data_IF_897974002735
#
_entry.id   IF_897974002735
#
_cell.length_a   1.000
_cell.length_b   1.000
_cell.length_c   1.000
_cell.angle_alpha   90.00
_cell.angle_beta   90.00
_cell.angle_gamma   90.00
#
_symmetry.space_group_name_H-M   'P 1'
#
loop_
_entity.id
_entity.type
_entity.pdbx_description
1 polymer ?
#
# COMPACT_ATOMS: atom_id res chain seq x y z
N UNK A 1 -52.66 5.27 -1.26
CA UNK A 1 -51.20 5.40 -1.71
C UNK A 1 -50.22 5.27 -0.87
N UNK A 2 -48.86 4.21 -1.74
CA UNK A 2 -48.06 4.06 -0.28
C UNK A 2 -46.87 5.64 -0.11
N UNK A 3 -46.72 5.64 0.59
CA UNK A 3 -46.08 7.09 0.84
C UNK A 3 -44.64 6.93 -0.15
N UNK A 4 -44.30 7.88 -0.74
CA UNK A 4 -42.97 8.15 -1.48
C UNK A 4 -42.02 8.30 -0.23
N UNK A 5 -41.64 7.31 -0.78
CA UNK A 5 -39.72 6.92 -0.23
C UNK A 5 -39.35 7.81 -0.83
N UNK A 6 -39.06 9.00 0.29
CA UNK A 6 -37.93 10.39 0.09
C UNK A 6 -36.95 9.55 0.24
N UNK A 7 -36.37 9.50 -1.45
CA UNK A 7 -34.41 9.21 -1.51
C UNK A 7 -33.65 9.92 -0.92
N UNK A 8 -32.95 9.27 0.15
CA UNK A 8 -32.22 10.47 1.28
C UNK A 8 -31.45 10.80 -0.06
N UNK A 9 -31.42 12.29 -0.22
CA UNK A 9 -30.22 12.31 -0.84
C UNK A 9 -28.88 11.74 0.32
N UNK A 10 -28.53 10.71 0.03
CA UNK A 10 -27.56 10.30 1.33
C UNK A 10 -25.92 10.97 0.58
N UNK A 11 -25.44 11.68 1.76
CA UNK A 11 -24.32 12.55 1.71
C UNK A 11 -23.22 11.44 1.00
N UNK A 12 -22.62 12.25 0.07
CA UNK A 12 -21.49 11.59 -1.38
C UNK A 12 -20.85 11.29 -0.13
N UNK A 13 -20.34 11.72 1.46
CA UNK A 13 -19.52 11.54 1.94
C UNK A 13 -19.27 9.83 2.59
N UNK A 14 -20.24 9.23 2.64
CA UNK A 14 -20.89 8.25 3.59
C UNK A 14 -20.08 7.17 3.23
N UNK A 15 -19.34 6.42 3.67
CA UNK A 15 -18.32 4.95 3.16
C UNK A 15 -19.72 4.11 3.88
N UNK A 16 -19.60 2.94 2.98
CA UNK A 16 -20.16 1.50 2.55
C UNK A 16 -19.66 1.26 4.11
N UNK A 17 -19.33 0.38 4.44
CA UNK A 17 -18.23 -0.24 6.09
C UNK A 17 -18.59 1.65 6.85
N UNK A 18 -19.34 1.01 7.99
CA UNK A 18 -19.50 2.35 8.91
C UNK A 18 -19.13 1.54 10.46
N UNK A 19 -18.42 2.07 11.27
CA UNK A 19 -17.76 2.30 12.45
C UNK A 19 -19.62 2.29 13.56
N UNK A 20 -19.75 1.00 13.85
CA UNK A 20 -20.96 1.69 14.93
C UNK A 20 -20.32 2.36 15.90
N UNK A 21 -21.78 2.92 16.83
CA UNK A 21 -21.99 4.63 17.41
C UNK A 21 -21.19 3.98 18.82
N UNK A 22 -20.80 2.98 19.35
CA UNK A 22 -20.16 2.91 20.13
C UNK A 22 -18.85 3.19 20.41
N UNK A 23 -17.89 2.52 19.52
CA UNK A 23 -16.79 2.67 18.61
C UNK A 23 -16.87 4.58 18.04
N UNK A 24 -17.55 4.99 17.89
CA UNK A 24 -17.35 6.37 17.04
C UNK A 24 -17.42 7.47 18.86
N UNK A 25 -18.30 7.26 19.41
CA UNK A 25 -18.13 7.75 21.04
C UNK A 25 -16.83 7.43 21.65
N UNK A 26 -16.17 6.63 21.21
CA UNK A 26 -14.65 6.08 22.29
C UNK A 26 -14.07 7.16 21.37
N UNK A 27 -13.75 7.09 20.31
CA UNK A 27 -12.81 8.12 19.08
C UNK A 27 -13.29 9.51 19.24
N UNK A 28 -13.99 9.94 20.05
CA UNK A 28 -14.69 11.23 20.35
C UNK A 28 -13.33 12.30 21.19
N UNK A 29 -12.13 11.22 21.59
CA UNK A 29 -10.88 11.74 22.36
C UNK A 29 -10.18 12.24 21.47
N UNK A 30 -10.14 11.75 19.93
CA UNK A 30 -9.45 12.00 18.85
C UNK A 30 -9.73 13.66 18.61
N UNK A 31 -8.57 14.43 17.86
CA UNK A 31 -9.19 15.23 16.94
C UNK A 31 -9.97 14.92 15.90
N UNK A 32 -10.53 15.69 15.36
CA UNK A 32 -11.89 15.49 14.21
C UNK A 32 -10.92 14.91 12.83
N UNK A 33 -9.55 15.08 12.52
CA UNK A 33 -9.14 14.88 11.43
C UNK A 33 -8.21 13.40 12.05
N UNK A 34 -8.02 12.96 12.31
CA UNK A 34 -7.74 11.85 13.40
C UNK A 34 -8.67 10.98 13.20
N UNK A 35 -10.10 10.70 13.97
CA UNK A 35 -10.74 10.16 14.13
C UNK A 35 -11.47 10.16 12.41
N UNK A 36 -11.77 11.16 11.75
CA UNK A 36 -11.99 10.72 10.54
C UNK A 36 -10.92 9.83 9.11
N UNK A 37 -9.89 10.04 9.83
CA UNK A 37 -8.93 9.44 8.98
C UNK A 37 -8.94 7.53 9.94
N UNK A 38 -9.28 7.13 11.05
CA UNK A 38 -9.63 6.31 11.32
C UNK A 38 -10.95 5.59 10.99
N UNK A 39 -12.02 6.24 10.90
CA UNK A 39 -12.76 5.89 10.06
C UNK A 39 -12.90 5.64 8.61
N UNK A 40 -12.41 6.61 7.88
CA UNK A 40 -11.70 6.24 6.43
C UNK A 40 -11.25 4.90 6.64
N UNK A 41 -9.89 4.41 7.30
CA UNK A 41 -9.03 3.60 7.48
C UNK A 41 -10.27 2.03 7.68
N UNK A 42 -10.76 2.49 8.96
CA UNK A 42 -11.43 0.93 9.06
C UNK A 42 -12.59 0.50 7.85
N UNK A 43 -13.34 1.78 7.20
CA UNK A 43 -13.49 1.74 5.95
C UNK A 43 -12.86 0.79 4.78
N UNK A 44 -11.87 0.85 4.64
CA UNK A 44 -10.75 0.80 3.49
C UNK A 44 -9.93 -0.64 3.95
N UNK A 45 -9.95 -0.93 4.93
CA UNK A 45 -9.78 -2.64 5.77
C UNK A 45 -10.50 -3.18 5.47
N UNK A 46 -11.71 -2.80 5.87
CA UNK A 46 -12.99 -3.96 6.04
C UNK A 46 -12.97 -4.48 4.55
N UNK A 47 -13.45 -3.14 3.08
CA UNK A 47 -12.93 -3.72 2.06
C UNK A 47 -11.94 -4.74 1.41
N UNK A 48 -10.68 -4.54 2.20
CA UNK A 48 -9.32 -5.58 1.94
C UNK A 48 -9.98 -6.28 2.85
N UNK A 49 -10.82 -7.00 3.73
CA UNK A 49 -11.06 -8.41 4.20
C UNK A 49 -11.84 -8.89 3.20
N UNK A 50 -12.83 -8.01 3.00
CA UNK A 50 -13.96 -8.30 1.37
C UNK A 50 -13.40 -9.19 0.36
N UNK A 51 -12.31 -8.35 -0.08
CA UNK A 51 -11.67 -8.72 -0.97
C UNK A 51 -10.68 -9.42 -0.99
N UNK A 52 -9.74 -9.95 0.16
CA UNK A 52 -8.62 -10.91 0.45
C UNK A 52 -9.29 -12.46 0.48
N UNK A 53 -10.57 -13.08 1.20
CA UNK A 53 -11.21 -13.92 1.45
C UNK A 53 -12.52 -14.33 1.29
N UNK A 54 -12.45 -15.06 -0.23
CA UNK A 54 -13.42 -15.70 -1.24
C UNK A 54 -14.58 -16.15 0.01
N UNK A 55 -14.42 -16.86 0.83
CA UNK A 55 -15.48 -17.68 1.50
C UNK A 55 -16.08 -16.90 2.53
N UNK A 56 -15.35 -15.11 3.07
CA UNK A 56 -16.18 -14.27 4.22
C UNK A 56 -17.00 -13.14 2.68
N UNK A 57 -17.44 -13.35 1.62
CA UNK A 57 -17.47 -12.43 1.12
C UNK A 57 -19.12 -12.60 0.81
N UNK A 58 -19.89 -11.57 1.89
CA UNK A 58 -21.26 -10.88 1.99
C UNK A 58 -21.70 -10.30 0.89
N UNK A 59 -22.74 -10.37 0.19
CA UNK A 59 -23.10 -9.65 -0.58
C UNK A 59 -23.39 -7.99 -0.57
N UNK A 60 -23.05 -6.71 -1.22
CA UNK A 60 -22.69 -5.57 -1.25
C UNK A 60 -24.21 -4.75 -1.35
N UNK A 61 -25.09 -4.78 -0.92
CA UNK A 61 -26.13 -3.73 -0.82
C UNK A 61 -26.20 -2.57 -1.77
N UNK A 62 -26.47 -3.11 -2.77
CA UNK A 62 -26.42 -1.03 -3.53
C UNK A 62 -27.02 -0.66 -3.61
N UNK A 63 -28.15 -0.71 -2.52
CA UNK A 63 -29.22 -0.07 -2.30
C UNK A 63 -29.11 1.51 -2.33
N UNK A 64 -27.83 1.84 -1.84
CA UNK A 64 -27.34 3.17 -1.17
C UNK A 64 -26.27 3.64 -2.50
N UNK A 65 -25.92 4.75 -2.48
CA UNK A 65 -24.80 5.13 -3.31
C UNK A 65 -23.50 5.07 -2.77
N UNK A 66 -23.66 4.76 -1.60
CA UNK A 66 -22.06 4.09 -0.77
C UNK A 66 -21.74 2.80 -1.40
N UNK A 67 -23.09 1.89 -1.25
CA UNK A 67 -23.51 0.46 -1.69
C UNK A 67 -23.22 0.12 -2.95
N UNK A 68 -23.53 1.28 -3.67
CA UNK A 68 -22.99 1.00 -4.91
C UNK A 68 -21.79 1.28 -5.71
N UNK A 69 -20.81 2.51 -4.78
CA UNK A 69 -19.67 2.97 -4.95
C UNK A 69 -18.50 1.28 -4.50
N UNK A 70 -19.10 0.93 -3.17
CA UNK A 70 -18.64 -0.32 -3.18
C UNK A 70 -18.22 -1.20 -3.98
N UNK A 71 -19.47 -1.63 -4.34
CA UNK A 71 -19.36 -2.67 -5.33
C UNK A 71 -18.62 -2.54 -6.72
N UNK A 72 -18.79 -1.54 -7.00
CA UNK A 72 -17.86 -0.94 -8.55
C UNK A 72 -16.53 -0.85 -8.17
N UNK A 73 -15.96 -0.32 -7.02
CA UNK A 73 -14.49 -0.78 -6.46
C UNK A 73 -14.25 -2.22 -6.27
N UNK A 74 -15.17 -3.20 -5.82
CA UNK A 74 -14.64 -4.47 -5.57
C UNK A 74 -15.16 -5.05 -6.69
N UNK A 75 -15.85 -4.98 -7.40
CA UNK A 75 -15.66 -5.63 -8.78
C UNK A 75 -14.58 -4.99 -10.06
N UNK A 76 -13.93 -3.87 -9.50
CA UNK A 76 -12.80 -3.48 -10.70
C UNK A 76 -11.76 -3.92 -9.80
N UNK A 77 -11.31 -4.30 -8.45
CA UNK A 77 -10.26 -4.95 -7.97
C UNK A 77 -10.54 -6.47 -8.12
N UNK A 78 -11.38 -6.87 -8.36
CA UNK A 78 -11.74 -8.53 -8.46
C UNK A 78 -11.68 -8.96 -10.02
N UNK A 79 -11.35 -7.90 -11.14
CA UNK A 79 -11.01 -8.08 -12.87
C UNK A 79 -9.80 -8.66 -12.69
N UNK A 80 -8.47 -8.40 -12.37
CA UNK A 80 -7.28 -9.12 -12.79
C UNK A 80 -6.37 -8.86 -11.36
N UNK A 81 -5.38 -9.77 -11.71
CA UNK A 81 -4.22 -9.71 -10.66
C UNK A 81 -3.58 -7.78 -10.41
N UNK A 82 -3.69 -7.05 -11.77
CA UNK A 82 -2.71 -6.15 -11.43
C UNK A 82 -3.96 -5.01 -10.57
N UNK A 83 -5.43 -5.67 -11.17
CA UNK A 83 -6.13 -4.40 -10.12
C UNK A 83 -6.02 -4.66 -8.88
N UNK A 84 -6.46 -5.93 -8.94
CA UNK A 84 -6.49 -6.64 -7.24
C UNK A 84 -4.93 -5.86 -6.64
N UNK A 85 -3.73 -6.04 -6.57
CA UNK A 85 -2.90 -5.03 -6.03
C UNK A 85 -3.00 -3.95 -6.29
N UNK A 86 -3.49 -2.90 -7.33
CA UNK A 86 -4.28 -1.87 -7.05
C UNK A 86 -5.22 -1.20 -6.12
N UNK A 87 -5.94 -2.34 -5.54
CA UNK A 87 -7.13 -2.04 -5.04
C UNK A 87 -7.09 -2.54 -3.64
N UNK A 88 -6.41 -3.64 -3.35
CA UNK A 88 -6.52 -4.27 -2.16
C UNK A 88 -5.74 -3.06 -1.19
N UNK A 89 -6.14 -2.82 0.17
CA UNK A 89 -5.82 -2.57 1.07
C UNK A 89 -4.60 -3.28 2.04
N UNK A 90 -5.28 -4.55 2.15
CA UNK A 90 -4.08 -5.51 3.07
C UNK A 90 -2.97 -5.77 2.19
N UNK A 91 -1.80 -5.26 2.29
CA UNK A 91 -0.28 -5.32 1.34
C UNK A 91 0.30 -6.91 1.21
N UNK A 92 -0.26 -7.20 1.97
CA UNK A 92 0.52 -8.85 2.21
C UNK A 92 -0.58 -10.28 1.37
N UNK A 93 -1.70 -9.70 1.10
CA UNK A 93 -2.66 -9.91 0.32
C UNK A 93 -3.27 -10.15 -0.92
N UNK A 94 -2.09 -9.54 -1.79
CA UNK A 94 -2.41 -9.01 -2.80
C UNK A 94 -1.53 -10.20 -3.85
N UNK A 95 -2.15 -10.52 -4.51
CA UNK A 95 -1.93 -11.57 -5.62
C UNK A 95 0.20 -11.49 -6.03
N UNK A 96 1.15 -10.19 -6.56
CA UNK A 96 2.15 -10.41 -6.40
C UNK A 96 3.46 -10.29 -4.84
N UNK A 97 2.25 -9.79 -3.94
CA UNK A 97 3.17 -10.09 -2.64
C UNK A 97 2.71 -11.62 -2.59
N UNK A 98 1.52 -12.19 -2.52
CA UNK A 98 1.63 -13.85 -2.19
C UNK A 98 2.46 -14.67 -3.10
N UNK A 99 2.68 -14.54 -3.88
CA UNK A 99 3.61 -14.74 -4.98
C UNK A 99 5.15 -14.40 -4.26
N UNK A 100 5.42 -13.32 -4.06
CA UNK A 100 7.00 -12.89 -3.35
C UNK A 100 6.88 -13.76 -2.14
N UNK A 101 5.81 -14.16 -0.93
CA UNK A 101 6.04 -14.43 0.48
C UNK A 101 6.14 -16.12 0.09
N UNK A 102 5.33 -16.61 -0.93
CA UNK A 102 5.79 -18.37 -1.24
C UNK A 102 6.87 -18.58 -1.82
N UNK A 103 7.99 -17.77 -2.64
CA UNK A 103 9.24 -17.96 -3.09
C UNK A 103 10.07 -17.98 -2.23
N UNK A 104 10.31 -16.41 -1.26
CA UNK A 104 10.99 -15.99 -0.30
C UNK A 104 10.65 -16.61 1.00
N UNK A 105 11.05 -17.49 1.78
CA UNK A 105 10.52 -18.29 3.02
C UNK A 105 11.24 -17.70 3.92
N UNK A 106 9.94 -17.17 4.97
CA UNK A 106 10.63 -16.92 6.69
C UNK A 106 11.43 -17.42 7.59
N UNK A 107 11.53 -18.18 7.05
CA UNK A 107 12.16 -19.52 8.15
C UNK A 107 13.70 -19.64 8.00
N UNK A 108 14.46 -18.82 7.04
CA UNK A 108 15.88 -18.67 6.98
C UNK A 108 16.70 -17.00 6.72
N UNK A 109 18.06 -17.19 7.33
CA UNK A 109 18.42 -15.94 7.06
C UNK A 109 18.01 -15.30 5.50
N UNK A 110 17.67 -13.97 5.71
CA UNK A 110 17.63 -13.72 4.54
C UNK A 110 19.14 -13.09 3.68
N UNK A 111 18.64 -14.22 2.32
CA UNK A 111 20.53 -13.60 2.10
C UNK A 111 20.49 -12.51 1.05
N UNK A 112 21.49 -12.67 0.72
CA UNK A 112 21.41 -11.23 -0.64
C UNK A 112 20.93 -11.86 -2.00
N UNK A 113 20.81 -13.30 -2.08
CA UNK A 113 20.19 -13.54 -3.40
C UNK A 113 18.20 -13.09 -2.98
N UNK A 114 18.09 -12.99 -1.73
CA UNK A 114 17.02 -13.00 -1.45
C UNK A 114 16.46 -11.20 -1.31
N UNK A 115 17.52 -11.05 -1.12
CA UNK A 115 17.45 -9.54 -1.26
C UNK A 115 17.24 -9.12 -2.68
N UNK A 116 18.14 -9.21 -3.56
CA UNK A 116 18.32 -8.98 -4.78
C UNK A 116 17.16 -9.43 -5.55
N UNK A 117 16.43 -10.59 -5.33
CA UNK A 117 15.27 -11.23 -6.09
C UNK A 117 14.00 -10.22 -5.56
N UNK A 118 13.87 -10.44 -4.35
CA UNK A 118 12.73 -8.95 -3.69
C UNK A 118 12.90 -7.83 -4.74
N UNK A 119 14.48 -6.84 -4.88
CA UNK A 119 14.20 -5.79 -5.72
C UNK A 119 14.22 -6.12 -7.02
N UNK A 120 14.38 -7.08 -7.86
CA UNK A 120 14.16 -7.08 -9.09
C UNK A 120 12.42 -6.86 -9.32
N UNK A 121 12.13 -8.32 -8.82
CA UNK A 121 10.62 -8.12 -9.10
C UNK A 121 9.80 -6.76 -8.54
N UNK A 122 10.07 -6.09 -7.49
CA UNK A 122 10.02 -5.49 -7.09
C UNK A 122 9.68 -4.36 -8.19
N UNK A 123 10.84 -3.45 -8.79
CA UNK A 123 11.19 -2.82 -10.03
C UNK A 123 10.72 -3.35 -11.04
N UNK A 124 11.14 -4.79 -11.62
CA UNK A 124 10.67 -4.74 -12.85
C UNK A 124 9.35 -5.71 -13.54
N UNK A 125 8.85 -6.12 -12.25
CA UNK A 125 7.95 -7.04 -12.52
C UNK A 125 6.78 -7.50 -11.82
N UNK A 126 6.38 -6.65 -10.84
CA UNK A 126 5.23 -6.14 -9.95
C UNK A 126 3.66 -6.03 -10.57
N UNK A 127 2.77 -6.83 -10.05
CA UNK A 127 1.72 -6.65 -10.87
C UNK A 127 1.80 -7.53 -12.09
N UNK A 128 2.43 -8.45 -12.41
CA UNK A 128 2.40 -9.38 -13.41
C UNK A 128 2.58 -10.79 -12.94
N UNK A 129 1.92 -11.69 -12.67
CA UNK A 129 2.49 -12.40 -12.02
C UNK A 129 3.20 -14.03 -12.78
N UNK A 130 3.38 -13.34 -14.30
CA UNK A 130 4.19 -14.80 -15.34
C UNK A 130 5.70 -14.19 -15.22
N UNK A 131 5.52 -12.73 -15.87
CA UNK A 131 6.63 -12.23 -15.54
C UNK A 131 7.40 -12.11 -14.23
N UNK A 132 6.42 -12.19 -12.76
CA UNK A 132 7.49 -12.47 -11.84
C UNK A 132 7.81 -14.20 -11.70
N UNK A 133 7.07 -14.96 -12.37
CA UNK A 133 7.90 -16.20 -12.27
C UNK A 133 9.12 -16.05 -13.31
N UNK A 134 8.97 -15.73 -14.54
CA UNK A 134 10.07 -15.79 -15.23
C UNK A 134 11.17 -14.59 -14.89
N UNK A 135 11.23 -13.98 -13.88
CA UNK A 135 12.37 -12.92 -13.59
C UNK A 135 12.94 -13.97 -12.20
N UNK A 136 12.39 -14.98 -11.55
CA UNK A 136 13.04 -15.06 -11.35
C UNK A 136 14.23 -16.33 -10.66
N UNK A 137 15.06 -16.11 -9.92
CA UNK A 137 16.38 -16.61 -10.23
C UNK A 137 16.35 -18.06 -9.26
N UNK A 138 17.51 -18.43 -9.27
CA UNK A 138 18.07 -19.67 -8.50
C UNK A 138 18.63 -19.18 -7.07
N UNK A 139 18.03 -19.28 -5.75
CA UNK A 139 18.43 -18.57 -4.64
C UNK A 139 19.82 -19.68 -4.08
N UNK A 140 19.81 -20.58 -4.40
CA UNK A 140 20.72 -21.21 -3.67
C UNK A 140 22.50 -21.32 -5.07
N UNK A 141 22.34 -20.59 -5.76
CA UNK A 141 23.19 -20.83 -6.70
C UNK A 141 24.39 -19.30 -6.71
N UNK A 142 25.11 -19.52 -7.76
CA UNK A 142 26.32 -18.35 -7.69
C UNK A 142 25.78 -17.07 -7.68
N UNK A 143 26.37 -15.91 -8.22
CA UNK A 143 25.96 -14.44 -8.05
C UNK A 143 25.32 -14.27 -9.53
N UNK A 144 24.10 -13.89 -9.36
CA UNK A 144 22.87 -13.44 -10.05
C UNK A 144 23.45 -13.43 -11.42
N UNK A 145 23.52 -14.11 -13.25
CA UNK A 145 23.68 -13.60 -14.10
C UNK A 145 22.99 -12.47 -14.72
N UNK A 146 23.29 -11.32 -14.73
CA UNK A 146 22.73 -10.62 -15.26
C UNK A 146 22.33 -10.02 -17.13
N UNK A 147 22.94 -10.75 -17.25
CA UNK A 147 22.89 -10.67 -18.68
C UNK A 147 21.42 -11.30 -19.15
N UNK A 148 21.19 -12.86 -18.80
CA UNK A 148 19.73 -13.73 -18.46
C UNK A 148 19.43 -12.56 -18.30
N UNK A 149 18.87 -12.22 -16.32
CA UNK A 149 17.93 -10.99 -16.38
C UNK A 149 18.00 -10.16 -17.16
N UNK A 150 19.05 -9.30 -17.64
CA UNK A 150 18.50 -8.30 -18.61
C UNK A 150 17.52 -8.62 -19.54
N UNK A 151 18.23 -9.77 -20.43
CA UNK A 151 17.20 -10.09 -21.45
C UNK A 151 16.02 -10.22 -20.63
N UNK A 152 15.66 -11.17 -20.13
CA UNK A 152 14.47 -11.12 -19.85
C UNK A 152 13.76 -9.99 -19.25
N UNK A 153 13.84 -9.08 -18.79
CA UNK A 153 13.46 -7.77 -18.45
C UNK A 153 13.38 -7.23 -19.64
N UNK A 154 14.15 -6.70 -20.53
CA UNK A 154 14.24 -6.02 -21.96
C UNK A 154 13.71 -6.58 -23.17
N UNK A 155 12.69 -7.93 -22.63
CA UNK A 155 11.72 -8.32 -23.54
C UNK A 155 10.69 -8.01 -23.73
N UNK A 156 10.21 -7.32 -22.10
CA UNK A 156 8.83 -6.54 -22.26
C UNK A 156 9.20 -5.11 -22.45
N UNK A 157 7.80 -4.22 -22.65
CA UNK A 157 7.54 -2.84 -23.05
C UNK A 157 7.87 -2.32 -24.09
N UNK A 158 8.39 -1.23 -24.45
CA UNK A 158 8.37 -0.37 -25.63
C UNK A 158 9.74 -0.82 -26.01
N UNK A 159 10.69 -0.48 -27.05
CA UNK A 159 11.68 -0.51 -27.99
C UNK A 159 12.86 0.50 -27.13
N UNK A 160 12.20 1.20 -25.85
CA UNK A 160 13.12 1.68 -25.32
C UNK A 160 12.55 2.11 -23.62
N UNK A 161 11.30 1.73 -23.59
CA UNK A 161 11.08 2.19 -21.98
C UNK A 161 10.34 1.04 -21.70
N UNK A 162 10.49 0.08 -20.09
CA UNK A 162 9.61 -0.68 -19.74
C UNK A 162 8.55 -0.04 -19.00
N UNK A 163 7.23 -0.08 -19.07
CA UNK A 163 6.20 0.28 -17.81
C UNK A 163 5.62 -0.92 -16.93
N UNK A 164 5.83 -0.42 -15.94
CA UNK A 164 5.72 -0.81 -14.89
C UNK A 164 4.09 -0.41 -14.08
N UNK A 165 3.33 -1.55 -15.00
CA UNK A 165 1.90 -0.91 -14.40
C UNK A 165 1.30 -0.97 -13.16
N UNK A 166 1.70 -1.58 -12.51
CA UNK A 166 1.36 -1.49 -10.99
C UNK A 166 1.56 0.01 -10.35
N UNK A 167 2.35 0.59 -10.82
CA UNK A 167 2.72 1.99 -10.66
C UNK A 167 2.44 3.31 -11.04
N UNK A 168 1.18 2.88 -11.94
CA UNK A 168 0.37 3.98 -12.68
C UNK A 168 1.55 4.10 -14.29
N UNK A 169 2.15 5.41 -14.58
CA UNK A 169 2.60 5.87 -16.03
C UNK A 169 4.08 5.63 -15.60
N UNK A 170 4.69 4.99 -14.66
CA UNK A 170 6.12 5.02 -14.21
C UNK A 170 6.75 4.08 -15.38
N UNK A 171 7.64 4.74 -16.09
CA UNK A 171 8.55 3.72 -16.74
C UNK A 171 10.06 3.84 -16.54
N UNK A 172 10.77 2.78 -16.89
CA UNK A 172 12.27 2.82 -16.72
C UNK A 172 13.01 2.23 -17.88
N UNK A 173 14.08 3.18 -18.13
CA UNK A 173 14.37 3.25 -19.81
C UNK A 173 15.44 2.04 -19.78
N UNK A 174 15.12 0.76 -20.78
CA UNK A 174 15.97 -0.35 -20.95
C UNK A 174 17.60 0.28 -20.70
N UNK A 175 18.36 1.29 -21.12
CA UNK A 175 19.47 1.44 -20.67
C UNK A 175 19.79 1.75 -19.60
N UNK A 176 19.16 1.76 -18.59
CA UNK A 176 19.37 2.03 -17.19
C UNK A 176 19.47 0.61 -16.65
N UNK A 177 18.97 -0.76 -17.36
CA UNK A 177 18.68 -2.02 -16.57
C UNK A 177 19.76 -2.36 -16.04
N UNK A 178 20.71 -2.69 -16.58
CA UNK A 178 22.42 -3.09 -16.42
C UNK A 178 22.85 -2.26 -15.15
N UNK A 179 23.18 -1.08 -14.92
CA UNK A 179 23.41 -0.17 -13.85
C UNK A 179 22.23 -0.77 -12.53
N UNK A 180 21.24 -0.67 -12.82
CA UNK A 180 20.22 -1.19 -11.67
C UNK A 180 20.18 -2.38 -11.13
N UNK A 181 20.88 -3.49 -12.14
CA UNK A 181 21.02 -4.77 -11.51
C UNK A 181 22.54 -4.93 -10.62
N UNK A 182 23.50 -4.13 -11.06
CA UNK A 182 24.64 -3.83 -10.42
C UNK A 182 24.56 -3.21 -9.23
N UNK A 183 23.60 -2.25 -8.82
CA UNK A 183 23.37 -1.69 -7.97
C UNK A 183 22.50 -2.62 -7.05
N UNK A 184 21.49 -3.22 -7.14
CA UNK A 184 20.33 -3.75 -6.36
C UNK A 184 21.56 -5.18 -5.70
N UNK A 185 22.32 -5.49 -6.93
CA UNK A 185 23.24 -6.50 -6.22
C UNK A 185 24.58 -6.19 -5.44
N UNK A 186 25.06 -4.97 -5.29
CA UNK A 186 25.86 -4.22 -4.50
C UNK A 186 25.29 -3.48 -3.28
N UNK A 187 23.99 -3.61 -2.73
CA UNK A 187 22.96 -3.35 -2.10
C UNK A 187 22.48 -4.82 -1.13
N UNK A 188 22.40 -5.54 -1.91
CA UNK A 188 22.24 -7.06 -1.39
C UNK A 188 23.29 -7.68 -0.56
N UNK A 189 24.56 -7.65 -1.14
CA UNK A 189 25.61 -8.17 -0.48
C UNK A 189 25.90 -7.14 1.20
N UNK A 190 25.65 -5.80 0.99
CA UNK A 190 26.38 -5.11 1.90
C UNK A 190 25.07 -5.11 2.94
N UNK A 191 24.10 -5.75 2.72
CA UNK A 191 22.74 -5.68 3.67
C UNK A 191 22.89 -7.44 4.42
N UNK A 192 23.45 -8.45 4.00
CA UNK A 192 23.63 -9.78 4.15
C UNK A 192 24.33 -9.45 5.11
N UNK A 193 25.76 -8.74 5.09
CA UNK A 193 26.98 -8.56 5.89
C UNK A 193 26.51 -7.75 7.10
N UNK A 194 25.58 -7.56 7.71
CA UNK A 194 25.15 -6.31 8.16
C UNK A 194 24.34 -7.16 9.84
N UNK A 195 24.98 -7.58 10.57
CA UNK A 195 24.93 -8.34 11.63
C UNK A 195 23.93 -8.30 12.39
N UNK A 196 23.05 -7.00 12.61
CA UNK A 196 22.10 -6.15 13.47
C UNK A 196 21.21 -5.75 12.53
N UNK A 197 19.74 -5.82 13.10
CA UNK A 197 19.03 -5.28 12.36
C UNK A 197 18.82 -3.73 11.95
N UNK A 198 19.36 -2.86 10.89
CA UNK A 198 19.44 -1.93 10.52
C UNK A 198 18.05 -1.20 10.76
N UNK A 199 18.06 0.65 11.31
CA UNK A 199 16.57 0.96 11.03
C UNK A 199 15.83 0.94 9.79
N UNK A 200 14.50 1.64 9.44
CA UNK A 200 14.37 1.63 8.32
C UNK A 200 14.77 3.05 7.70
N UNK A 201 15.12 4.08 8.04
CA UNK A 201 15.66 4.87 7.84
C UNK A 201 16.80 4.87 7.41
N UNK A 202 17.86 4.21 7.95
CA UNK A 202 19.33 3.02 7.52
C UNK A 202 19.17 3.03 6.29
N UNK A 203 17.72 1.44 6.14
CA UNK A 203 17.97 1.39 4.25
C UNK A 203 17.06 2.26 3.48
N UNK A 204 16.53 3.35 3.97
CA UNK A 204 16.26 4.25 3.30
C UNK A 204 17.12 5.04 2.76
N UNK A 205 17.63 4.89 3.20
CA UNK A 205 19.01 6.25 3.01
C UNK A 205 20.15 5.72 2.20
N UNK A 206 20.17 4.64 2.31
CA UNK A 206 21.16 3.57 1.76
C UNK A 206 20.98 3.17 0.28
N UNK A 207 19.44 3.08 0.30
CA UNK A 207 19.00 3.12 -1.15
C UNK A 207 19.04 4.28 -1.93
N UNK A 208 18.76 5.52 -1.56
CA UNK A 208 19.03 6.57 -1.82
C UNK A 208 20.21 6.66 -2.15
N UNK A 209 21.32 6.46 -1.08
CA UNK A 209 22.95 7.04 -2.08
C UNK A 209 23.08 6.08 -2.57
N UNK A 210 22.75 5.53 -2.91
CA UNK A 210 22.81 3.86 -3.41
C UNK A 210 22.79 4.78 -5.60
N UNK A 211 22.28 5.83 -5.78
CA UNK A 211 21.87 6.59 -6.60
C UNK A 211 21.25 5.62 -7.66
N UNK A 212 20.64 4.49 -7.80
CA UNK A 212 19.98 3.74 -8.29
C UNK A 212 19.31 4.42 -8.78
N UNK A 213 19.27 4.10 -10.56
CA UNK A 213 18.69 4.55 -11.89
C UNK A 213 17.34 4.58 -11.58
N UNK A 214 16.76 5.63 -11.96
CA UNK A 214 14.75 5.28 -11.49
C UNK A 214 14.25 5.10 -10.27
N UNK A 215 14.90 5.42 -9.57
CA UNK A 215 15.51 5.26 -7.71
C UNK A 215 15.38 6.95 -7.12
N UNK A 216 14.63 7.70 -7.82
CA UNK A 216 15.22 8.95 -7.06
C UNK A 216 14.55 9.33 -5.69
N UNK A 217 14.88 10.47 -5.00
CA UNK A 217 14.96 10.86 -3.37
C UNK A 217 13.29 10.91 -3.21
N UNK A 218 13.10 10.45 -1.95
CA UNK A 218 11.49 10.38 -1.46
C UNK A 218 10.72 9.54 -2.95
N UNK A 219 11.29 8.82 -4.02
CA UNK A 219 10.37 7.85 -5.42
C UNK A 219 9.50 6.66 -3.78
N UNK A 220 8.67 6.55 -4.63
CA UNK A 220 7.78 5.74 -4.54
C UNK A 220 8.55 3.88 -4.43
N UNK A 221 9.39 3.96 -4.98
CA UNK A 221 10.16 2.26 -5.35
C UNK A 221 11.10 2.34 -4.11
N UNK A 222 11.59 3.39 -3.70
CA UNK A 222 12.85 3.29 -2.28
C UNK A 222 11.89 3.10 -1.43
N UNK A 223 10.86 3.67 -1.22
CA UNK A 223 9.95 3.36 -0.17
C UNK A 223 9.46 2.06 0.03
N UNK A 224 8.90 1.71 -0.95
CA UNK A 224 8.45 0.09 -1.06
C UNK A 224 9.54 -0.99 -0.84
N UNK A 225 10.52 -1.18 -1.42
CA UNK A 225 11.34 -1.76 -1.42
C UNK A 225 11.92 -1.39 0.12
N UNK A 226 11.86 -1.01 1.03
CA UNK A 226 12.08 -0.58 2.15
C UNK A 226 11.48 -1.16 3.27
N UNK A 227 9.88 -1.11 2.47
CA UNK A 227 9.26 -1.61 3.56
C UNK A 227 9.21 -3.08 3.35
N UNK A 228 9.31 -3.69 1.92
CA UNK A 228 9.82 -4.87 1.67
C UNK A 228 10.42 -5.58 2.84
N UNK A 229 11.93 -5.36 3.12
CA UNK A 229 13.21 -5.73 3.16
C UNK A 229 12.72 -5.38 4.73
N UNK A 230 11.77 -4.58 5.61
CA UNK A 230 11.31 -4.52 6.44
C UNK A 230 10.24 -6.02 6.93
N UNK A 231 9.49 -6.11 6.16
CA UNK A 231 8.78 -7.18 6.41
C UNK A 231 9.30 -8.73 6.46
N UNK A 232 10.39 -8.60 5.60
CA UNK A 232 10.93 -9.81 5.57
C UNK A 232 11.92 -9.72 6.53
N UNK A 233 12.26 -8.48 7.83
CA UNK A 233 13.05 -8.74 9.34
C UNK A 233 14.63 -8.56 8.92
N UNK A 234 14.54 -7.84 7.16
CA UNK A 234 16.17 -7.13 6.80
C UNK A 234 16.47 -5.68 7.67
N UNK A 235 15.27 -5.35 7.78
CA UNK A 235 15.76 -4.00 9.08
C UNK A 235 14.25 -3.80 9.92
N UNK A 236 14.34 -2.70 10.71
CA UNK A 236 13.23 -2.24 11.92
C UNK A 236 11.75 -1.85 10.97
N UNK A 237 10.29 -2.03 11.08
CA UNK A 237 9.47 -1.62 10.65
C UNK A 237 9.45 0.15 11.04
N UNK A 238 8.99 0.79 9.60
CA UNK A 238 8.87 2.01 9.75
C UNK A 238 8.06 3.08 10.93
N UNK A 239 8.53 3.74 10.91
CA UNK A 239 6.68 4.48 11.96
C UNK A 239 6.65 5.76 11.87
N UNK A 240 5.94 6.42 12.03
CA UNK A 240 5.24 7.84 11.47
C UNK A 240 5.83 9.11 11.15
N UNK A 241 7.26 8.91 12.07
CA UNK A 241 8.16 9.80 11.45
C UNK A 241 8.60 9.75 9.62
N UNK A 242 8.77 7.97 9.70
CA UNK A 242 9.34 7.71 8.47
C UNK A 242 8.62 7.94 7.34
N UNK A 243 7.23 7.50 7.61
CA UNK A 243 5.98 8.38 6.50
C UNK A 243 6.07 9.40 6.26
N UNK A 244 5.86 10.01 7.58
CA UNK A 244 5.86 11.75 6.98
C UNK A 244 6.86 12.15 6.20
N UNK A 245 8.30 11.75 6.79
CA UNK A 245 9.60 12.05 5.99
C UNK A 245 9.36 11.75 4.47
N UNK A 246 8.64 10.33 4.41
CA UNK A 246 8.46 9.98 3.28
C UNK A 246 7.46 10.91 2.40
N UNK A 247 6.65 11.29 3.06
CA UNK A 247 5.29 11.83 1.98
C UNK A 247 5.80 13.41 1.96
N UNK A 248 6.79 14.54 2.32
CA UNK A 248 7.10 15.13 2.44
C UNK A 248 8.25 15.41 1.20
N UNK A 249 9.52 14.53 1.66
CA UNK A 249 10.16 14.86 0.97
C UNK A 249 10.62 14.30 -0.61
N UNK A 250 9.37 13.86 -0.85
CA UNK A 250 8.92 13.17 -2.38
C UNK A 250 9.23 14.34 -3.10
N UNK A 251 8.44 15.40 -2.51
CA UNK A 251 8.13 16.59 -3.96
C UNK A 251 7.13 16.92 -3.99
N UNK A 252 5.88 15.88 -3.45
CA UNK A 252 4.45 15.86 -3.62
C UNK A 252 4.12 14.60 -4.86
N UNK A 253 5.68 14.03 -4.81
CA UNK A 253 5.59 12.53 -5.67
C UNK A 253 4.57 11.46 -4.74
N UNK A 254 4.28 11.48 -3.29
CA UNK A 254 3.84 10.56 -2.64
C UNK A 254 2.63 10.96 -2.87
N UNK A 255 1.93 10.74 -4.49
CA UNK A 255 0.42 11.60 -4.61
C UNK A 255 -1.02 10.79 -4.24
N UNK A 256 -0.77 9.85 -3.83
CA UNK A 256 -1.52 8.38 -3.16
C UNK A 256 -1.69 9.07 -1.92
N UNK A 257 -0.69 8.76 -1.14
CA UNK A 257 -0.98 9.10 0.46
C UNK A 257 -1.76 10.60 0.81
N UNK A 258 -1.04 11.53 -0.01
CA UNK A 258 -1.58 12.82 0.16
C UNK A 258 -2.82 13.47 -0.17
N UNK A 259 -3.34 12.47 -0.97
CA UNK A 259 -4.81 12.75 -1.93
C UNK A 259 -5.75 12.38 -0.72
N UNK A 260 -5.21 11.12 -0.19
CA UNK A 260 -5.88 10.67 0.71
C UNK A 260 -6.25 11.19 2.03
N UNK A 261 -5.09 11.96 2.87
CA UNK A 261 -5.34 12.69 3.51
C UNK A 261 -6.07 14.14 3.28
N UNK A 262 -6.05 14.69 2.07
CA UNK A 262 -6.53 15.63 1.66
C UNK A 262 -8.43 15.07 1.59
N UNK A 263 -8.42 14.22 1.24
CA UNK A 263 -9.84 14.06 1.22
C UNK A 263 -10.68 13.62 2.81
N UNK A 264 -9.72 13.01 3.67
CA UNK A 264 -9.92 13.22 5.01
C UNK A 264 -10.32 14.86 5.44
N UNK A 265 -8.96 15.89 5.08
CA UNK A 265 -9.62 16.91 5.70
C UNK A 265 -10.65 17.41 5.29
N UNK A 266 -11.10 17.26 4.00
CA UNK A 266 -12.52 17.82 3.15
C UNK A 266 -14.08 17.04 3.92
N UNK A 267 -13.78 15.65 4.36
CA UNK A 267 -14.64 15.20 5.02
C UNK A 267 -14.80 15.64 6.78
N UNK A 268 -13.73 15.21 7.22
CA UNK A 268 -13.87 16.17 8.64
C UNK A 268 -14.09 17.58 8.80
N UNK A 269 -14.06 18.43 8.09
CA UNK A 269 -13.60 19.52 7.67
C UNK A 269 -13.14 20.37 8.83
N UNK A 270 -11.57 19.53 9.15
CA UNK A 270 -10.44 20.16 9.49
C UNK A 270 -9.48 20.53 8.73
N UNK A 271 -8.65 21.06 9.38
CA UNK A 271 -7.27 21.24 8.90
C UNK A 271 -6.40 20.06 8.55
N UNK A 272 -6.08 19.58 7.07
CA UNK A 272 -4.68 18.78 7.24
C UNK A 272 -4.12 19.31 8.13
N UNK A 273 -3.08 18.39 8.90
CA UNK A 273 -1.73 18.29 9.83
C UNK A 273 -0.61 18.74 8.90
N UNK A 274 0.08 19.86 9.37
CA UNK A 274 0.61 20.99 8.59
C UNK A 274 1.60 20.17 7.63
N UNK A 275 2.55 20.81 6.56
CA UNK A 275 3.35 20.60 6.06
C UNK A 275 4.91 20.51 6.90
N UNK A 276 4.55 20.06 8.36
CA UNK A 276 5.87 19.46 9.09
C UNK A 276 5.51 18.15 9.19
N UNK A 277 7.03 17.63 9.16
CA UNK A 277 7.46 15.96 9.81
C UNK A 277 6.49 15.42 11.16
N UNK A 278 7.00 16.45 12.09
CA UNK A 278 5.99 16.61 13.35
C UNK A 278 4.49 15.98 13.26
N UNK A 279 4.04 16.94 12.62
CA UNK A 279 2.14 17.05 13.23
C UNK A 279 2.07 16.06 11.94
N UNK A 280 2.53 15.78 10.76
CA UNK A 280 2.02 13.87 10.42
C UNK A 280 2.49 12.84 11.34
N UNK A 281 3.86 13.04 11.79
CA UNK A 281 4.02 12.06 12.54
C UNK A 281 3.02 11.83 13.67
N UNK A 282 2.56 12.88 14.41
CA UNK A 282 1.90 12.55 15.41
C UNK A 282 -0.08 12.17 15.61
N UNK A 283 -0.24 12.42 13.98
CA UNK A 283 -1.05 11.96 13.36
C UNK A 283 -1.16 10.14 13.18
N UNK A 284 -0.22 10.25 12.88
CA UNK A 284 -0.02 8.56 12.11
C UNK A 284 0.28 8.09 13.24
N UNK A 285 0.86 8.04 14.35
CA UNK A 285 1.62 7.50 15.60
C UNK A 285 0.09 7.13 16.38
N UNK A 286 -0.38 8.59 16.43
CA UNK A 286 -2.23 8.07 17.39
C UNK A 286 -3.27 7.15 16.12
N UNK A 287 -3.31 7.48 14.79
CA UNK A 287 -4.05 6.44 13.98
C UNK A 287 -3.40 5.04 14.45
N UNK A 288 -2.01 4.86 14.26
CA UNK A 288 -1.52 3.48 14.67
C UNK A 288 -1.92 3.10 15.68
N UNK A 289 -1.90 3.56 16.80
CA UNK A 289 -1.94 3.12 18.57
C UNK A 289 -3.54 2.98 18.81
N UNK A 290 -4.30 2.90 17.89
CA UNK A 290 -5.85 3.11 17.56
C UNK A 290 -5.65 1.38 17.00
N UNK A 291 -5.20 1.05 16.05
CA UNK A 291 -5.01 -0.27 15.43
C UNK A 291 -4.05 -1.22 15.81
N UNK A 292 -3.22 -0.56 16.09
CA UNK A 292 -1.80 -1.81 16.81
C UNK A 292 -2.38 -2.11 18.20
N UNK A 293 -3.12 -1.15 18.98
CA UNK A 293 -3.58 -1.51 20.14
C UNK A 293 -4.69 -0.99 20.71
N UNK A 294 -5.42 -1.28 20.12
CA UNK A 294 -7.07 -1.04 20.05
C UNK A 294 -7.41 -1.33 21.47
N UNK A 295 -8.13 -0.58 22.29
CA UNK A 295 -8.88 -0.80 23.61
C UNK A 295 -9.69 -1.73 23.54
N UNK A 296 -10.04 -2.71 24.80
CA UNK A 296 -10.83 -3.38 24.66
C UNK A 296 -12.38 -3.20 24.54
N UNK A 297 -12.56 -1.77 24.85
CA UNK A 297 -13.68 -0.65 24.35
C UNK A 297 -14.10 -0.89 23.00
N UNK A 298 -13.28 -1.32 22.05
CA UNK A 298 -13.35 -0.17 20.41
C UNK A 298 -13.55 -2.01 19.73
N UNK A 299 -14.12 -2.89 20.74
CA UNK A 299 -15.06 -3.90 20.16
C UNK A 299 -14.75 -4.40 18.46
N UNK A 300 -15.03 -3.22 17.12
CA UNK A 300 -15.27 -3.35 16.13
C UNK A 300 -13.70 -3.29 15.27
N UNK A 301 -13.18 -2.18 15.98
CA UNK A 301 -11.70 -1.92 15.37
C UNK A 301 -11.00 -3.36 15.67
N UNK A 302 -11.13 -3.64 17.30
CA UNK A 302 -10.31 -5.04 17.73
C UNK A 302 -10.47 -5.75 16.48
N UNK A 303 -11.54 -6.43 16.33
CA UNK A 303 -12.35 -7.45 15.75
C UNK A 303 -11.75 -7.47 14.02
N UNK A 304 -11.13 -6.41 13.37
CA UNK A 304 -11.52 -5.75 12.22
C UNK A 304 -9.73 -5.57 11.96
N UNK A 305 -8.89 -5.24 13.08
CA UNK A 305 -7.72 -5.61 12.96
C UNK A 305 -6.89 -6.91 12.83
N UNK A 306 -7.72 -8.03 14.12
CA UNK A 306 -7.70 -8.79 14.45
C UNK A 306 -7.59 -9.91 13.30
N UNK A 307 -8.78 -9.49 12.27
CA UNK A 307 -8.85 -10.58 11.17
C UNK A 307 -8.28 -9.84 10.07
N UNK A 308 -7.78 -9.00 9.75
CA UNK A 308 -6.78 -8.62 9.07
C UNK A 308 -5.13 -8.76 9.28
N UNK A 309 -5.01 -8.55 10.63
CA UNK A 309 -3.94 -9.61 11.44
C UNK A 309 -3.35 -11.14 10.79
N UNK A 310 -4.64 -11.74 11.27
CA UNK A 310 -4.89 -13.12 10.61
C UNK A 310 -4.69 -13.46 9.30
N UNK A 311 -4.82 -12.58 8.29
CA UNK A 311 -4.76 -12.67 6.97
C UNK A 311 -3.51 -12.24 6.27
N UNK A 312 -2.72 -11.43 6.88
CA UNK A 312 -1.69 -10.85 6.65
C UNK A 312 -0.43 -11.83 7.29
N UNK A 313 -0.31 -12.33 8.46
CA UNK A 313 0.23 -13.35 8.98
C UNK A 313 1.35 -12.09 9.78
N UNK A 314 0.93 -10.66 10.15
CA UNK A 314 1.29 -10.03 10.50
C UNK A 314 1.12 -8.79 11.23
N UNK A 315 1.34 -8.25 12.55
CA UNK A 315 0.33 -7.14 12.86
C UNK A 315 0.35 -5.85 11.85
N UNK A 316 -1.07 -4.62 11.78
CA UNK A 316 -0.75 -3.40 11.35
C UNK A 316 0.42 -2.94 11.36
N UNK A 317 0.89 -2.16 10.32
CA UNK A 317 2.05 -1.34 10.14
C UNK A 317 2.12 0.10 9.53
N UNK A 318 2.65 0.97 9.89
CA UNK A 318 2.88 2.51 9.19
C UNK A 318 2.89 2.04 7.32
N UNK A 319 3.82 0.89 7.01
CA UNK A 319 3.24 0.32 5.68
C UNK A 319 1.96 0.27 4.94
N UNK A 320 1.24 0.31 6.25
CA UNK A 320 -0.44 -0.66 5.31
C UNK A 320 -0.93 0.62 5.87
N UNK A 321 -0.81 1.42 6.48
CA UNK A 321 -1.52 2.89 7.29
C UNK A 321 -1.28 3.69 5.36
N UNK A 322 -0.07 3.64 4.88
CA UNK A 322 0.58 4.51 3.53
C UNK A 322 -0.74 4.00 2.67
N UNK A 323 -0.40 2.34 2.42
CA UNK A 323 -1.15 2.17 1.83
C UNK A 323 -2.49 1.78 1.98
N UNK A 324 -3.20 2.27 2.75
CA UNK A 324 -4.77 2.24 3.45
C UNK A 324 -4.62 3.83 2.81
N UNK A 325 -4.33 5.16 3.09
CA UNK A 325 -4.25 6.15 2.68
C UNK A 325 -4.49 5.86 1.08
N UNK A 326 -3.59 5.45 0.26
CA UNK A 326 -3.59 5.41 -1.21
C UNK A 326 -5.16 4.65 -1.53
N UNK A 327 -5.63 3.85 -0.79
CA UNK A 327 -6.85 2.96 -1.52
C UNK A 327 -7.84 4.45 -1.12
N UNK A 328 -8.06 5.18 0.30
CA UNK A 328 -8.62 6.45 -0.02
C UNK A 328 -8.92 7.42 -0.69
N UNK A 329 -7.41 7.34 -1.31
CA UNK A 329 -7.66 8.52 -2.52
C UNK A 329 -8.05 7.80 -3.86
N UNK A 330 -7.92 6.39 -4.12
CA UNK A 330 -8.52 5.39 -4.97
C UNK A 330 -10.04 5.57 -4.92
N UNK A 331 -10.64 5.70 -3.80
CA UNK A 331 -12.24 5.89 -3.77
C UNK A 331 -12.59 7.03 -4.24
N UNK A 332 -12.00 8.31 -3.42
CA UNK A 332 -12.37 9.17 -3.93
C UNK A 332 -12.29 9.71 -5.04
N UNK A 333 -11.49 8.95 -5.98
CA UNK A 333 -11.48 9.21 -7.59
C UNK A 333 -12.53 8.88 -8.36
N UNK A 334 -12.80 7.15 -7.88
CA UNK A 334 -13.61 6.42 -8.36
C UNK A 334 -15.08 7.37 -8.41
N UNK A 335 -15.06 7.84 -6.70
CA UNK A 335 -16.70 8.44 -6.57
C UNK A 335 -16.84 10.37 -7.44
N UNK A 336 -15.60 11.05 -7.51
CA UNK A 336 -15.43 11.88 -8.22
C UNK A 336 -15.94 11.63 -9.89
N UNK A 337 -15.60 10.34 -10.41
CA UNK A 337 -15.61 9.94 -11.99
C UNK A 337 -17.52 9.22 -11.89
N UNK A 338 -17.84 8.94 -10.71
CA UNK A 338 -19.20 8.48 -10.82
C UNK A 338 -20.21 9.50 -10.61
N UNK A 339 -19.94 10.78 -9.77
CA UNK A 339 -20.55 12.12 -10.21
C UNK A 339 -20.47 12.59 -11.46
N UNK A 340 -19.61 12.39 -12.20
CA UNK A 340 -19.22 13.62 -13.31
C UNK A 340 -20.07 12.54 -14.57
N UNK A 341 -20.59 11.25 -14.24
CA UNK A 341 -20.77 10.55 -15.74
C UNK A 341 -22.88 10.61 -15.31
N UNK A 342 -23.16 11.15 -13.93
CA UNK A 342 -24.72 11.36 -13.52
C UNK A 342 -24.82 12.71 -13.75
N UNK A 343 -24.33 14.08 -14.13
CA UNK A 343 -24.36 14.81 -14.60
C UNK A 343 -24.12 15.14 -15.98
N UNK A 344 -24.04 14.18 -16.64
CA UNK A 344 -23.83 14.30 -18.01
C UNK A 344 -25.28 13.56 -18.85
N UNK A 345 -25.95 13.32 -18.09
CA UNK A 345 -27.61 12.84 -18.91
C UNK A 345 -28.46 13.56 -18.26
#
# INVERSE_FOLDING_TARGET
MPPKTEKLMEDPNVMYFQLGQADLQKLAKLTPFAKQLVICLFHVLHQGLHLADEQSRTPIDTSTNAGALCEKYTSTALKNDLSADKLLSLRKTGPSMKFIIRHLTFDSKFTAQCIFQLCIWRAFAFGNLDHLSELSIDLDSKPPEFDTIKETICKRGGQVNILISAYGSFQIGKSKVPNMLEKFWELSIALEVEKQPCTFAEIYDSLWNKNIPSLPQGGLLVWLIACDLAEFGVCLAPNGEDLAKHMLEAGGKAAGPTKGLKFVGKTSKADVPSESVEDLASVFDCVMEVFSYPDEELEEIAALTSACESLQGRKFSVADLEHGLCKIAREDTMRIRMAKKKGSK
#
